data_IF_190050582212
#
_entry.id   IF_190050582212
#
_cell.length_a   1.000
_cell.length_b   1.000
_cell.length_c   1.000
_cell.angle_alpha   90.00
_cell.angle_beta   90.00
_cell.angle_gamma   90.00
#
_symmetry.space_group_name_H-M   'P 1'
#
loop_
_entity.id
_entity.type
_entity.pdbx_description
1 polymer ?
#
# COMPACT_ATOMS: atom_id res chain seq x y z
N UNK A 1 11.11 -11.11 -1.76
CA UNK A 1 9.91 -10.37 -1.31
C UNK A 1 9.24 -10.88 0.52
N UNK A 2 9.89 -11.96 0.83
CA UNK A 2 9.72 -12.71 2.12
C UNK A 2 10.10 -12.52 3.12
N UNK A 3 11.07 -11.62 2.96
CA UNK A 3 11.99 -10.72 3.93
C UNK A 3 10.74 -10.00 4.62
N UNK A 4 10.63 -8.80 3.87
CA UNK A 4 9.98 -7.60 3.60
C UNK A 4 8.56 -8.31 4.60
N UNK A 5 7.55 -9.12 3.42
CA UNK A 5 6.31 -9.39 4.03
C UNK A 5 6.74 -10.55 5.40
N UNK A 6 7.60 -10.83 6.01
CA UNK A 6 7.35 -11.52 7.17
C UNK A 6 7.69 -10.40 8.22
N UNK A 7 8.62 -9.41 7.87
CA UNK A 7 8.96 -8.04 8.61
C UNK A 7 7.38 -7.07 8.86
N UNK A 8 7.14 -7.00 8.06
CA UNK A 8 6.21 -6.28 7.48
C UNK A 8 4.18 -6.53 7.58
N UNK A 9 4.15 -7.73 7.59
CA UNK A 9 2.62 -8.27 7.62
C UNK A 9 1.90 -7.38 8.73
N UNK A 10 1.66 -6.52 8.65
CA UNK A 10 1.15 -6.11 9.74
C UNK A 10 -0.19 -7.01 10.24
N UNK A 11 -0.13 -7.88 10.80
CA UNK A 11 -1.82 -8.70 11.37
C UNK A 11 -2.31 -9.10 10.62
N UNK A 12 -2.00 -9.17 9.11
CA UNK A 12 -3.35 -9.65 8.08
C UNK A 12 -3.82 -10.84 7.94
N UNK A 13 -3.00 -12.10 8.33
CA UNK A 13 -3.29 -13.52 8.78
C UNK A 13 -1.88 -13.85 9.79
N UNK A 14 -1.99 -15.49 9.56
CA UNK A 14 -1.18 -16.04 9.97
C UNK A 14 -0.52 -16.85 8.41
N UNK A 15 -0.44 -16.60 7.66
CA UNK A 15 -0.39 -16.92 6.38
C UNK A 15 -0.25 -15.79 5.38
N UNK A 16 0.21 -14.70 5.22
CA UNK A 16 0.21 -13.87 4.13
C UNK A 16 1.17 -14.60 3.31
N UNK A 17 1.18 -15.38 2.08
CA UNK A 17 2.46 -16.36 1.44
C UNK A 17 2.01 -15.68 0.10
N UNK A 18 2.70 -15.97 -0.84
CA UNK A 18 2.79 -15.75 -2.22
C UNK A 18 1.49 -15.74 -2.79
N UNK A 19 0.77 -16.74 -2.60
CA UNK A 19 -0.81 -17.55 -3.59
C UNK A 19 -1.36 -16.43 -3.01
N UNK A 20 -1.26 -15.97 -1.72
CA UNK A 20 -2.65 -14.45 -1.33
C UNK A 20 -2.21 -13.52 -1.62
N UNK A 21 -0.81 -13.07 -2.35
CA UNK A 21 -0.23 -11.92 -2.71
C UNK A 21 -0.51 -11.71 -4.46
N UNK A 22 -0.43 -13.01 -5.02
CA UNK A 22 -0.43 -12.82 -6.30
C UNK A 22 -2.04 -12.81 -6.64
N UNK A 23 -2.97 -13.33 -6.39
CA UNK A 23 -4.59 -13.48 -5.72
C UNK A 23 -4.75 -12.22 -5.65
N UNK A 24 -4.50 -11.66 -4.36
CA UNK A 24 -4.63 -9.90 -4.20
C UNK A 24 -4.21 -9.05 -5.29
N UNK A 25 -3.10 -9.20 -5.76
CA UNK A 25 -2.62 -8.12 -6.42
C UNK A 25 -2.23 -8.38 -8.12
N UNK A 26 -2.31 -9.53 -8.68
CA UNK A 26 -1.88 -10.03 -10.23
C UNK A 26 -3.76 -10.41 -10.50
N UNK A 27 -4.39 -10.35 -9.92
CA UNK A 27 -5.64 -11.35 -10.61
C UNK A 27 -7.26 -10.45 -10.25
N UNK A 28 -6.84 -9.11 -10.38
CA UNK A 28 -7.54 -7.91 -10.51
C UNK A 28 -8.06 -7.37 -11.70
N UNK A 29 -9.60 -7.21 -11.84
CA UNK A 29 -10.12 -6.67 -13.00
C UNK A 29 -9.62 -5.47 -13.72
N UNK A 30 -8.72 -4.77 -12.89
CA UNK A 30 -7.63 -3.20 -13.19
C UNK A 30 -6.34 -3.89 -12.54
N UNK A 31 -5.48 -3.46 -13.37
CA UNK A 31 -3.84 -3.74 -13.23
C UNK A 31 -3.68 -2.82 -11.71
N UNK A 32 -3.18 -3.64 -11.23
CA UNK A 32 -2.49 -3.03 -9.73
C UNK A 32 -1.23 -2.41 -10.28
N UNK A 33 -1.07 -1.49 -9.45
CA UNK A 33 0.14 -0.67 -9.82
C UNK A 33 1.25 -0.95 -7.89
N UNK A 34 2.16 -1.60 -8.37
CA UNK A 34 3.33 -1.50 -7.39
C UNK A 34 4.75 -0.72 -7.01
N UNK A 35 5.22 -0.08 -5.90
CA UNK A 35 5.92 0.10 -6.28
C UNK A 35 7.06 -0.09 -5.51
N UNK A 36 8.25 -0.71 -5.53
CA UNK A 36 9.43 -1.16 -4.88
C UNK A 36 10.61 0.74 -4.49
N UNK A 37 11.10 0.20 -3.51
CA UNK A 37 12.30 0.43 -3.25
C UNK A 37 13.59 -0.53 -2.78
N UNK A 38 14.67 -0.33 -3.80
CA UNK A 38 15.82 -1.32 -3.61
C UNK A 38 17.03 -0.56 -3.24
N UNK A 39 17.29 -1.00 -2.61
CA UNK A 39 19.21 -0.74 -2.00
C UNK A 39 19.89 -1.19 -2.60
N UNK A 40 21.03 -1.34 -1.97
CA UNK A 40 22.41 -2.32 -2.75
C UNK A 40 22.29 -3.47 -2.23
N UNK A 41 21.69 -3.70 -0.96
CA UNK A 41 21.29 -5.10 -0.01
C UNK A 41 20.07 -5.34 -0.54
N UNK A 42 19.43 -4.94 -1.42
CA UNK A 42 18.22 -5.60 -2.06
C UNK A 42 16.87 -4.39 -1.21
N UNK A 43 15.83 -5.31 -1.33
CA UNK A 43 14.44 -4.48 -1.63
C UNK A 43 14.00 -3.52 -0.10
N UNK A 44 14.16 -2.63 -0.22
CA UNK A 44 14.07 -1.72 0.94
C UNK A 44 12.89 -1.50 1.73
N UNK A 45 11.47 -1.48 1.04
CA UNK A 45 10.21 -1.64 0.85
C UNK A 45 9.28 -1.95 -0.60
N UNK A 46 7.96 -1.97 0.04
CA UNK A 46 7.08 -2.08 -1.26
C UNK A 46 5.72 -0.86 -1.03
N UNK A 47 5.07 -0.55 -1.78
CA UNK A 47 3.62 0.24 -1.90
C UNK A 47 3.06 -0.94 -2.70
N UNK A 48 1.76 -0.82 -2.42
CA UNK A 48 0.60 -0.93 -3.99
C UNK A 48 -0.57 -0.36 -3.66
N UNK A 49 -1.18 -0.07 -4.58
CA UNK A 49 -2.26 0.44 -5.20
C UNK A 49 -2.84 -0.71 -6.03
N UNK A 50 -3.98 -1.02 -5.18
CA UNK A 50 -4.98 -1.67 -6.34
C UNK A 50 -6.16 -0.62 -6.75
N UNK A 51 -6.92 -0.83 -7.87
CA UNK A 51 -7.61 -0.21 -8.83
C UNK A 51 -8.82 -0.92 -8.69
N UNK A 52 -10.39 0.02 -8.48
CA UNK A 52 -11.71 -0.73 -8.42
C UNK A 52 -12.18 0.71 -9.66
N UNK A 53 -13.02 -0.24 -10.45
CA UNK A 53 -14.48 0.56 -11.01
C UNK A 53 -15.40 0.83 -9.52
N UNK A 54 -15.93 1.76 -9.10
CA UNK A 54 -16.78 1.90 -7.89
C UNK A 54 -18.07 3.43 -8.00
N UNK A 55 -18.46 3.32 -7.52
CA UNK A 55 -19.43 4.20 -7.23
C UNK A 55 -18.67 5.50 -5.91
N UNK A 56 -19.13 6.84 -6.87
CA UNK A 56 -18.89 8.06 -5.91
C UNK A 56 -19.79 8.97 -5.83
N UNK A 57 -20.71 9.28 -4.68
CA UNK A 57 -21.55 10.13 -5.00
C UNK A 57 -22.77 9.95 -5.97
N UNK A 58 -23.23 8.76 -5.99
CA UNK A 58 -23.79 7.90 -7.09
C UNK A 58 -23.74 7.76 -8.80
N UNK A 59 -22.36 8.24 -8.97
CA UNK A 59 -21.63 8.25 -10.10
C UNK A 59 -20.41 6.95 -10.26
N UNK A 60 -20.46 6.45 -11.82
CA UNK A 60 -19.31 5.76 -11.82
C UNK A 60 -17.97 6.31 -11.62
N UNK A 61 -16.85 6.01 -11.27
CA UNK A 61 -15.94 6.50 -10.67
C UNK A 61 -14.66 5.33 -10.68
N UNK A 62 -13.39 5.77 -10.86
CA UNK A 62 -12.39 4.79 -10.78
C UNK A 62 -11.61 5.18 -9.53
N UNK A 63 -11.63 4.21 -8.52
CA UNK A 63 -10.78 4.43 -7.18
C UNK A 63 -9.55 4.06 -7.23
N UNK A 64 -8.66 4.10 -6.51
CA UNK A 64 -7.03 3.81 -5.93
C UNK A 64 -7.31 3.08 -5.07
N UNK A 65 -6.69 2.49 -4.28
CA UNK A 65 -7.17 1.73 -2.46
C UNK A 65 -5.64 1.46 -2.32
N UNK A 66 -4.63 2.61 -1.94
CA UNK A 66 -3.28 2.21 -1.41
C UNK A 66 -3.65 1.34 -0.18
N UNK A 67 -3.07 -0.02 -0.18
CA UNK A 67 -3.23 -1.11 0.30
C UNK A 67 -1.37 -1.42 0.59
N UNK A 68 -1.00 -2.49 1.86
CA UNK A 68 0.41 -3.13 2.00
C UNK A 68 1.52 -2.38 1.13
N UNK A 69 1.32 -1.80 2.62
CA UNK A 69 3.02 -0.62 2.38
C UNK A 69 3.94 -1.16 3.55
N UNK A 70 5.08 -0.95 3.22
CA UNK A 70 6.06 -1.64 4.03
C UNK A 70 7.37 -0.76 4.08
N UNK A 71 8.19 -0.65 4.99
CA UNK A 71 9.65 -0.59 4.98
C UNK A 71 10.04 -1.20 5.94
N UNK A 72 11.38 -2.23 5.53
CA UNK A 72 12.09 -2.44 6.20
C UNK A 72 12.69 -1.96 7.66
N UNK A 73 13.01 -2.50 8.68
CA UNK A 73 13.27 -1.89 10.12
C UNK A 73 14.78 -0.74 9.59
N UNK A 74 15.37 -1.73 9.00
CA UNK A 74 16.79 -0.96 8.53
C UNK A 74 16.61 0.68 8.05
N UNK A 75 15.44 0.12 7.26
CA UNK A 75 15.16 1.81 6.41
C UNK A 75 14.41 2.81 6.60
N UNK A 76 13.73 2.40 8.15
CA UNK A 76 13.02 3.14 8.79
C UNK A 76 13.35 4.27 9.22
N UNK A 77 12.89 5.63 8.88
CA UNK A 77 13.32 7.16 9.35
C UNK A 77 14.07 7.59 8.12
N UNK A 78 14.44 6.79 7.41
CA UNK A 78 15.56 7.38 6.23
C UNK A 78 14.82 8.23 4.75
N UNK A 79 13.39 8.67 5.02
CA UNK A 79 12.33 8.43 4.17
C UNK A 79 11.81 7.70 3.23
N UNK A 80 12.00 6.64 2.68
CA UNK A 80 11.87 5.43 1.93
C UNK A 80 10.38 5.45 1.59
N UNK A 81 9.37 5.43 3.09
CA UNK A 81 7.90 5.11 2.67
C UNK A 81 7.46 6.82 1.91
N UNK A 82 8.20 7.85 2.53
CA UNK A 82 7.90 9.26 1.85
C UNK A 82 7.95 9.46 0.23
N UNK A 83 8.90 8.89 0.24
CA UNK A 83 9.73 8.87 -1.23
C UNK A 83 8.79 7.61 -2.30
N UNK A 84 8.87 6.65 -1.52
CA UNK A 84 7.49 5.39 -2.31
C UNK A 84 6.21 5.97 -2.58
N UNK A 85 5.67 6.49 -1.52
CA UNK A 85 4.15 7.44 -1.58
C UNK A 85 4.14 8.51 -2.72
N UNK A 86 4.84 9.40 -2.54
CA UNK A 86 4.95 9.91 -3.22
C UNK A 86 5.06 9.80 -4.90
N UNK A 87 6.37 8.91 -4.97
CA UNK A 87 6.28 8.46 -6.46
C UNK A 87 5.11 7.67 -7.17
N UNK A 88 4.47 7.06 -6.16
CA UNK A 88 3.21 6.26 -6.36
C UNK A 88 1.77 7.10 -6.80
N UNK A 89 1.81 8.41 -6.01
CA UNK A 89 0.91 9.07 -6.13
C UNK A 89 1.06 10.02 -7.26
N UNK A 90 1.96 10.62 -8.10
CA UNK A 90 2.73 11.15 -9.28
C UNK A 90 2.03 10.16 -10.04
N UNK A 91 2.38 9.04 -10.54
CA UNK A 91 1.83 7.64 -11.22
C UNK A 91 0.36 7.67 -11.32
N UNK A 92 -0.46 7.56 -10.44
CA UNK A 92 -1.82 7.42 -10.36
C UNK A 92 -2.30 8.95 -10.83
N UNK A 93 -1.67 9.77 -10.66
CA UNK A 93 -2.42 11.17 -11.08
C UNK A 93 -1.71 11.66 -12.40
N UNK A 94 -0.71 10.78 -12.57
CA UNK A 94 -0.27 11.03 -14.23
C UNK A 94 -1.50 10.32 -15.26
N UNK A 95 -1.22 9.00 -14.60
CA UNK A 95 -2.50 7.92 -15.66
C UNK A 95 -3.85 8.62 -16.07
N UNK A 96 -4.59 9.92 -15.28
CA UNK A 96 -5.49 10.50 -15.84
C UNK A 96 -6.78 9.93 -15.95
N UNK A 97 -6.64 8.35 -14.98
CA UNK A 97 -7.74 7.20 -15.31
C UNK A 97 -8.23 7.36 -13.65
N UNK A 98 -7.97 7.68 -13.01
CA UNK A 98 -7.73 7.77 -11.58
C UNK A 98 -8.46 8.91 -10.61
N UNK A 99 -9.88 8.66 -10.33
CA UNK A 99 -10.85 9.51 -10.03
C UNK A 99 -10.44 10.28 -8.74
N UNK A 100 -10.14 9.32 -7.27
CA UNK A 100 -9.85 9.39 -5.96
C UNK A 100 -9.16 8.38 -5.62
N UNK A 101 -7.92 8.76 -4.78
CA UNK A 101 -7.24 7.66 -3.98
C UNK A 101 -7.85 7.82 -2.83
N UNK A 102 -7.81 6.55 -2.15
CA UNK A 102 -8.59 6.52 -0.47
C UNK A 102 -7.63 4.70 0.26
N UNK A 103 -7.20 5.18 1.74
CA UNK A 103 -6.60 4.24 2.27
C UNK A 103 -7.33 3.76 3.81
N UNK A 104 -7.13 2.82 4.51
CA UNK A 104 -7.52 2.83 5.65
C UNK A 104 -6.43 2.96 6.79
N UNK A 105 -5.64 3.82 7.04
CA UNK A 105 -4.07 3.51 7.51
C UNK A 105 -4.85 3.25 8.70
N UNK A 106 -3.57 2.76 9.83
CA UNK A 106 -3.49 2.66 11.23
C UNK A 106 -2.80 3.84 11.98
N UNK A 107 -3.38 3.77 12.98
CA UNK A 107 -2.99 4.90 14.10
C UNK A 107 -1.77 5.35 13.66
N UNK A 108 -0.75 4.40 13.49
CA UNK A 108 0.87 4.54 13.62
C UNK A 108 1.00 5.30 12.20
N UNK A 109 0.49 4.99 11.20
CA UNK A 109 0.22 5.59 9.69
C UNK A 109 -0.19 6.60 9.60
N UNK A 110 -1.42 6.64 9.85
CA UNK A 110 -2.17 7.89 10.19
C UNK A 110 -1.61 9.06 9.42
N UNK A 111 -0.73 9.89 10.40
CA UNK A 111 0.00 11.27 10.17
C UNK A 111 0.90 10.88 9.54
N UNK A 112 1.57 9.98 8.97
CA UNK A 112 2.40 10.15 7.71
C UNK A 112 0.98 10.32 6.12
N UNK A 113 0.09 9.76 6.41
CA UNK A 113 -0.57 9.87 5.18
C UNK A 113 -0.76 11.44 4.68
N UNK A 114 -1.39 11.97 5.97
CA UNK A 114 -2.06 13.18 6.19
C UNK A 114 -0.73 14.48 6.13
N UNK A 115 -0.06 14.43 6.75
CA UNK A 115 1.01 15.46 6.56
C UNK A 115 2.40 15.23 5.28
N UNK A 116 2.38 13.87 5.23
CA UNK A 116 3.47 14.00 3.64
C UNK A 116 2.77 13.58 2.46
N UNK A 117 2.01 13.35 2.61
CA UNK A 117 1.38 12.69 1.47
C UNK A 117 -0.28 13.67 1.31
N UNK A 118 -0.65 14.19 1.69
CA UNK A 118 -1.66 15.43 1.52
C UNK A 118 -3.44 14.49 1.57
N UNK A 119 -3.28 13.29 2.21
CA UNK A 119 -4.66 13.08 2.45
C UNK A 119 -5.67 13.91 3.45
N UNK A 120 -6.39 14.20 2.86
CA UNK A 120 -7.93 14.36 3.70
C UNK A 120 -8.71 13.33 4.52
N UNK A 121 -9.06 13.02 5.73
CA UNK A 121 -9.31 12.33 6.37
C UNK A 121 -11.25 12.54 5.84
N UNK A 122 -11.82 11.23 5.33
CA UNK A 122 -13.04 11.85 5.10
C UNK A 122 -14.24 11.09 5.73
N UNK A 123 -13.89 9.83 6.73
CA UNK A 123 -14.52 8.96 7.70
C UNK A 123 -13.83 8.47 8.69
N UNK A 124 -14.50 8.20 9.67
CA UNK A 124 -13.53 6.88 10.82
C UNK A 124 -15.01 5.52 10.50
N UNK A 125 -14.22 4.57 9.86
CA UNK A 125 -15.06 3.39 9.70
C UNK A 125 -15.08 2.39 11.40
N UNK A 126 -16.13 2.24 12.09
CA UNK A 126 -16.21 1.54 13.43
C UNK A 126 -15.62 0.19 12.93
N UNK A 127 -14.65 -0.81 13.62
CA UNK A 127 -14.65 -2.01 13.27
C UNK A 127 -14.97 -2.76 14.51
N UNK A 128 -16.09 -3.47 14.10
CA UNK A 128 -16.63 -4.64 15.16
C UNK A 128 -16.07 -6.02 15.12
N UNK A 129 -15.98 -6.48 16.51
CA UNK A 129 -15.25 -7.90 16.44
C UNK A 129 -16.92 -9.15 17.24
N UNK A 130 -16.93 -10.00 16.42
CA UNK A 130 -18.27 -10.91 16.89
C UNK A 130 -17.06 -12.18 17.07
N UNK A 131 -17.19 -12.50 18.48
CA UNK A 131 -16.46 -14.23 18.68
C UNK A 131 -17.44 -14.77 18.42
N UNK A 132 -17.03 -16.00 17.12
CA UNK A 132 -18.00 -17.11 16.37
C UNK A 132 -17.56 -17.95 17.14
N UNK A 133 -16.27 -18.08 18.02
CA UNK A 133 -16.24 -19.12 18.56
C UNK A 133 -15.78 -18.50 20.07
N UNK A 134 -16.30 -18.68 21.27
CA UNK A 134 -16.21 -17.92 22.32
C UNK A 134 -14.81 -19.13 23.15
N UNK A 135 -14.86 -20.19 22.76
CA UNK A 135 -14.05 -21.50 23.62
C UNK A 135 -12.79 -21.61 22.60
N UNK A 136 -12.38 -21.49 21.74
CA UNK A 136 -11.45 -21.05 21.18
C UNK A 136 -10.61 -19.74 21.52
N UNK A 137 -11.19 -18.91 21.63
CA UNK A 137 -10.94 -17.65 22.41
C UNK A 137 -10.63 -18.10 23.40
N UNK A 138 -11.25 -18.82 24.84
CA UNK A 138 -10.95 -18.53 26.37
C UNK A 138 -9.42 -19.64 26.49
N UNK A 139 -9.50 -20.62 24.91
CA UNK A 139 -8.35 -21.73 25.37
C UNK A 139 -6.81 -21.12 24.68
N UNK A 140 -6.95 -19.99 23.81
CA UNK A 140 -6.29 -19.69 22.74
C UNK A 140 -5.51 -18.01 23.52
N UNK A 141 -6.47 -17.57 24.46
CA UNK A 141 -5.94 -16.26 25.11
C UNK A 141 -6.01 -16.43 26.80
N UNK A 142 -6.75 -16.96 26.94
CA UNK A 142 -6.84 -17.24 28.90
C UNK A 142 -5.97 -18.74 29.31
N UNK A 143 -6.04 -19.34 28.08
CA UNK A 143 -5.29 -20.63 28.31
C UNK A 143 -5.63 -22.13 29.30
N UNK A 144 -6.89 -21.45 29.15
CA UNK A 144 -8.32 -22.07 30.62
C UNK A 144 -8.13 -23.99 29.66
N UNK A 145 -7.50 -24.16 29.13
CA UNK A 145 -7.23 -25.51 28.05
C UNK A 145 -8.85 -26.27 28.13
N UNK A 146 -8.91 -27.91 28.70
CA UNK A 146 -10.59 -28.07 28.32
C UNK A 146 -11.76 -27.59 29.00
N UNK A 147 -11.65 -26.58 30.40
CA UNK A 147 -12.43 -25.71 31.52
C UNK A 147 -12.18 -24.44 30.03
N UNK A 148 -11.93 -24.02 28.92
CA UNK A 148 -12.18 -22.91 28.40
C UNK A 148 -13.10 -23.53 27.27
N UNK A 149 -12.52 -24.57 26.93
CA UNK A 149 -13.28 -25.14 25.76
C UNK A 149 -15.30 -25.41 26.25
N UNK A 150 -15.00 -25.84 27.79
CA UNK A 150 -16.53 -26.18 28.37
C UNK A 150 -17.28 -24.85 28.57
N UNK A 151 -16.46 -24.07 28.97
CA UNK A 151 -17.05 -22.67 29.48
C UNK A 151 -17.17 -21.57 28.16
N UNK A 152 -16.82 -21.58 27.46
CA UNK A 152 -16.94 -21.40 25.67
C UNK A 152 -17.94 -21.73 25.43
N UNK A 153 -18.53 -22.94 25.32
CA UNK A 153 -20.19 -23.73 24.71
C UNK A 153 -21.38 -23.04 25.91
N UNK A 154 -21.13 -22.89 26.65
CA UNK A 154 -21.98 -22.19 27.73
C UNK A 154 -21.94 -21.02 27.53
N UNK A 155 -20.79 -20.04 27.52
CA UNK A 155 -21.41 -18.56 26.61
C UNK A 155 -21.46 -18.40 25.40
N UNK A 156 -21.48 -19.44 24.41
CA UNK A 156 -21.42 -19.22 22.91
C UNK A 156 -22.58 -18.46 22.63
N UNK A 157 -24.29 -19.33 23.19
CA UNK A 157 -25.32 -18.49 23.02
C UNK A 157 -25.58 -17.22 23.32
N UNK A 158 -25.07 -16.52 24.70
CA UNK A 158 -24.95 -15.59 25.21
C UNK A 158 -24.38 -14.70 24.14
N UNK A 159 -23.23 -15.06 23.89
CA UNK A 159 -21.95 -14.08 23.39
C UNK A 159 -23.02 -13.95 22.32
N UNK A 160 -23.87 -15.00 21.14
CA UNK A 160 -24.37 -14.61 20.11
C UNK A 160 -25.18 -13.28 20.25
N UNK A 161 -26.08 -13.76 21.23
CA UNK A 161 -27.24 -13.07 21.42
C UNK A 161 -26.84 -11.37 22.23
N UNK A 162 -25.85 -11.09 22.56
CA UNK A 162 -25.41 -10.22 22.90
C UNK A 162 -24.34 -9.62 21.62
N UNK A 163 -23.76 -10.13 20.86
CA UNK A 163 -22.98 -9.89 19.82
C UNK A 163 -23.65 -9.32 18.70
N UNK A 164 -25.24 -10.04 18.88
CA UNK A 164 -26.11 -9.39 17.80
C UNK A 164 -26.80 -8.20 17.40
N UNK A 165 -25.83 -7.16 18.28
CA UNK A 165 -26.32 -5.59 17.93
C UNK A 165 -25.87 -5.27 16.80
N UNK A 166 -26.61 -5.16 15.57
CA UNK A 166 -26.41 -4.25 14.59
C UNK A 166 -26.06 -3.36 14.74
N UNK A 167 -24.83 -2.71 14.29
CA UNK A 167 -24.73 -1.14 14.43
C UNK A 167 -26.02 -0.63 13.30
N UNK A 168 -26.51 0.34 14.14
CA UNK A 168 -27.58 1.01 13.20
C UNK A 168 -27.07 2.16 12.35
N UNK A 169 -27.24 2.15 11.36
CA UNK A 169 -26.75 3.32 10.19
C UNK A 169 -26.91 4.41 10.74
N UNK A 170 -27.80 4.73 12.04
CA UNK A 170 -27.70 5.68 12.40
C UNK A 170 -26.57 6.19 13.54
N UNK A 171 -25.99 5.54 14.25
CA UNK A 171 -24.60 5.60 14.43
C UNK A 171 -23.58 6.14 14.11
N UNK A 172 -23.58 6.07 12.44
CA UNK A 172 -22.57 6.63 11.50
C UNK A 172 -22.90 8.18 11.06
N UNK A 173 -24.28 8.83 11.40
CA UNK A 173 -24.63 10.04 11.19
C UNK A 173 -24.00 11.19 12.33
N UNK A 174 -23.80 10.55 13.15
CA UNK A 174 -22.55 11.24 14.00
C UNK A 174 -21.48 11.76 13.38
N UNK A 175 -20.83 11.42 12.38
CA UNK A 175 -19.81 11.51 11.22
C UNK A 175 -20.01 12.49 10.75
N UNK A 176 -19.15 13.94 11.33
CA UNK A 176 -19.39 15.36 10.96
C UNK A 176 -19.07 14.63 9.59
N UNK A 177 -20.52 15.89 8.67
CA UNK A 177 -20.29 15.67 7.10
C UNK A 177 -18.87 16.11 7.10
N UNK A 178 -17.69 15.96 6.62
CA UNK A 178 -16.69 16.61 6.04
C UNK A 178 -16.39 17.50 4.73
N UNK A 179 -17.05 18.75 5.86
CA UNK A 179 -17.63 20.19 5.08
C UNK A 179 -16.36 20.76 4.20
N UNK A 180 -15.60 19.44 3.72
CA UNK A 180 -14.24 20.46 2.26
C UNK A 180 -15.18 20.98 1.90
N UNK A 181 -15.71 22.14 1.51
CA UNK A 181 -15.94 23.26 0.31
C UNK A 181 -15.29 22.73 -1.06
N UNK A 182 -15.86 22.27 -1.72
CA UNK A 182 -15.01 21.80 -3.01
C UNK A 182 -14.94 23.20 -3.58
N UNK A 183 -13.47 23.87 -3.05
CA UNK A 183 -12.92 24.71 -4.36
C UNK A 183 -12.93 24.32 -5.28
N UNK A 184 -14.65 24.84 -6.19
CA UNK A 184 -14.34 24.90 -7.78
C UNK A 184 -13.63 26.28 -7.73
N UNK A 185 -11.94 25.67 -8.15
CA UNK A 185 -10.88 26.41 -9.23
C UNK A 185 -11.85 25.49 -10.69
N UNK A 186 -12.72 26.78 -11.27
CA UNK A 186 -12.90 26.76 -12.29
C UNK A 186 -11.05 27.27 -13.44
N UNK A 187 -10.77 26.76 -14.96
CA UNK A 187 -9.63 26.82 -15.54
C UNK A 187 -9.48 28.01 -15.80
N UNK A 188 -8.12 28.36 -14.64
CA UNK A 188 -7.85 29.75 -15.53
C UNK A 188 -6.81 29.53 -16.44
N UNK A 189 -7.22 30.29 -17.40
CA UNK A 189 -6.53 30.32 -19.17
C UNK A 189 -5.38 31.62 -18.86
N UNK A 190 -3.64 31.32 -18.99
CA UNK A 190 -3.18 32.42 -19.16
C UNK A 190 -1.84 31.24 -19.40
N UNK A 191 -1.94 31.17 -21.51
CA UNK A 191 -1.40 32.86 -21.93
C UNK A 191 0.02 33.18 -21.56
N UNK A 192 1.18 33.02 -21.94
CA UNK A 192 2.36 33.34 -21.80
C UNK A 192 2.75 34.30 -21.39
N UNK A 193 4.08 35.06 -21.05
CA UNK A 193 5.03 35.82 -21.49
C UNK A 193 6.39 35.69 -20.09
N UNK A 194 7.51 34.62 -20.66
CA UNK A 194 8.72 35.67 -20.99
C UNK A 194 9.98 35.83 -19.73
N UNK A 195 10.82 36.06 -20.03
CA UNK A 195 12.15 36.13 -19.06
C UNK A 195 12.08 37.21 -17.71
N UNK A 196 12.43 37.11 -17.19
CA UNK A 196 13.66 37.80 -16.53
C UNK A 196 14.59 37.22 -15.77
N UNK A 197 15.85 37.17 -15.99
CA UNK A 197 16.98 36.85 -14.90
C UNK A 197 17.15 38.09 -13.90
N UNK A 198 17.35 37.09 -12.66
CA UNK A 198 18.16 38.35 -12.09
C UNK A 198 18.89 38.21 -11.02
N UNK A 199 20.13 38.25 -10.96
CA UNK A 199 21.00 37.96 -10.31
C UNK A 199 21.63 37.87 -8.83
N UNK A 200 22.20 36.54 -8.22
CA UNK A 200 23.07 36.56 -7.14
C UNK A 200 23.20 37.89 -6.37
N UNK A 201 22.97 38.22 -5.28
CA UNK A 201 23.80 38.51 -4.37
C UNK A 201 24.45 38.27 -2.95
N UNK A 202 25.53 37.38 -2.78
CA UNK A 202 25.85 37.07 -1.62
C UNK A 202 26.07 38.34 -0.44
N UNK A 203 25.80 38.16 0.87
CA UNK A 203 26.28 38.72 2.08
C UNK A 203 27.11 37.92 2.83
N UNK A 204 28.58 38.00 3.03
CA UNK A 204 29.44 37.44 4.29
C UNK A 204 29.38 37.88 5.21
N UNK A 205 29.60 36.92 6.44
CA UNK A 205 29.72 37.09 7.71
C UNK A 205 28.95 37.02 8.79
N UNK A 206 29.63 35.93 9.69
CA UNK A 206 30.18 35.78 10.71
C UNK A 206 30.22 34.76 11.51
N UNK A 207 30.87 33.98 12.08
CA UNK A 207 31.46 33.14 13.15
C UNK A 207 31.36 33.70 14.30
N UNK A 208 30.95 32.53 15.56
CA UNK A 208 31.27 32.37 16.93
C UNK A 208 29.89 31.27 17.38
N UNK A 209 30.31 30.98 18.09
CA UNK A 209 31.00 29.86 18.93
C UNK A 209 30.25 28.46 19.18
N UNK A 210 31.98 27.46 20.04
CA UNK A 210 31.43 26.69 20.80
C UNK A 210 29.95 25.98 21.38
N UNK A 211 29.69 25.02 21.48
CA UNK A 211 29.37 24.37 22.53
C UNK A 211 28.82 22.63 22.37
N UNK A 212 29.35 21.84 22.83
CA UNK A 212 29.75 20.51 23.02
C UNK A 212 28.71 19.39 22.07
N UNK A 213 28.96 18.58 21.74
CA UNK A 213 28.71 17.37 20.58
C UNK A 213 29.02 16.32 21.77
N UNK A 214 28.00 15.39 22.03
CA UNK A 214 27.45 14.12 22.98
C UNK A 214 27.34 13.45 21.35
N UNK A 215 28.36 12.15 21.11
CA UNK A 215 27.93 11.56 19.84
C UNK A 215 26.58 10.54 19.89
N UNK A 216 25.76 11.32 19.87
CA UNK A 216 24.52 10.84 18.90
C UNK A 216 24.74 10.44 17.75
N UNK A 217 24.97 8.74 17.05
CA UNK A 217 24.69 8.13 16.48
C UNK A 217 23.67 8.51 15.05
N UNK A 218 24.19 9.19 14.50
CA UNK A 218 23.14 9.61 13.29
C UNK A 218 22.47 8.54 12.95
N UNK A 219 21.56 8.05 12.48
CA UNK A 219 21.48 6.86 11.74
C UNK A 219 21.86 6.88 10.62
N UNK A 220 22.91 5.73 9.62
CA UNK A 220 23.50 5.82 8.54
C UNK A 220 22.49 6.25 7.18
N UNK A 221 22.63 6.80 6.51
CA UNK A 221 21.42 6.94 5.58
C UNK A 221 21.92 5.60 4.69
N UNK A 222 21.40 4.56 3.86
CA UNK A 222 21.71 3.67 3.09
C UNK A 222 20.97 4.26 1.62
N UNK A 223 21.40 4.13 0.60
CA UNK A 223 20.62 4.72 -0.41
C UNK A 223 19.95 3.62 -0.93
N UNK A 224 18.56 4.22 -1.27
CA UNK A 224 17.23 3.60 -1.96
C UNK A 224 17.22 3.99 -3.47
N UNK A 225 17.07 2.80 -4.40
CA UNK A 225 16.40 3.36 -5.54
C UNK A 225 14.90 3.02 -5.53
N UNK A 226 14.05 3.94 -6.39
CA UNK A 226 12.68 3.55 -6.47
C UNK A 226 12.31 3.36 -8.23
N UNK A 227 11.09 2.07 -8.08
CA UNK A 227 11.30 1.84 -9.11
C UNK A 227 9.38 1.19 -9.11
N UNK A 228 8.58 1.42 -10.23
CA UNK A 228 7.05 0.67 -9.70
C UNK A 228 7.38 -0.36 -11.24
N UNK A 229 5.73 -0.88 -11.35
CA UNK A 229 5.53 -2.14 -12.31
C UNK A 229 4.51 -1.95 -12.37
N UNK A 230 3.24 -1.95 -13.47
CA UNK A 230 2.50 -2.12 -13.59
C UNK A 230 1.91 -3.61 -13.65
N UNK A 231 1.58 -4.44 -13.42
CA UNK A 231 1.26 -5.86 -12.93
C UNK A 231 -0.59 -6.00 -13.66
N UNK A 232 -0.51 -6.33 -14.76
CA UNK A 232 -1.74 -7.32 -15.49
C UNK A 232 -1.60 -8.53 -15.35
N UNK A 233 -2.53 -9.35 -15.24
CA UNK A 233 -2.53 -11.02 -15.50
C UNK A 233 -2.43 -11.45 -16.75
N UNK A 234 -2.66 -10.56 -17.87
CA UNK A 234 -2.40 -10.62 -19.19
C UNK A 234 -0.61 -10.39 -19.40
N UNK A 235 -0.36 -9.60 -18.89
CA UNK A 235 1.61 -9.46 -19.23
C UNK A 235 2.00 -10.29 -18.54
N UNK A 236 1.53 -11.15 -17.06
CA UNK A 236 2.43 -12.15 -16.61
C UNK A 236 2.38 -13.74 -17.13
N UNK A 237 0.90 -14.11 -17.39
CA UNK A 237 1.04 -15.50 -18.43
C UNK A 237 1.79 -14.99 -20.21
N UNK A 238 2.07 -13.83 -20.71
CA UNK A 238 2.97 -13.71 -21.49
C UNK A 238 4.74 -13.63 -21.13
N UNK A 239 4.89 -13.57 -19.96
CA UNK A 239 6.36 -13.50 -19.28
C UNK A 239 6.87 -14.64 -18.89
N UNK A 240 5.58 -15.22 -18.68
CA UNK A 240 6.03 -16.91 -18.36
C UNK A 240 5.57 -17.98 -19.50
N UNK A 241 5.01 -17.25 -20.29
CA UNK A 241 5.07 -18.11 -21.48
C UNK A 241 6.30 -17.70 -21.82
N UNK A 242 6.70 -16.93 -22.06
CA UNK A 242 8.20 -16.40 -22.77
C UNK A 242 9.29 -16.90 -22.17
N UNK A 243 9.44 -16.99 -20.79
CA UNK A 243 10.20 -17.64 -19.53
C UNK A 243 10.82 -19.17 -19.94
N UNK A 244 9.09 -19.91 -20.20
CA UNK A 244 9.39 -21.51 -20.60
C UNK A 244 9.78 -21.78 -21.67
N UNK A 245 9.74 -20.48 -22.81
CA UNK A 245 10.56 -20.64 -24.35
C UNK A 245 11.77 -20.68 -24.08
N UNK A 246 12.14 -19.45 -23.11
CA UNK A 246 13.97 -18.90 -23.16
C UNK A 246 14.37 -20.27 -22.41
N UNK A 247 13.85 -20.93 -21.18
CA UNK A 247 14.25 -21.87 -20.95
C UNK A 247 14.59 -23.54 -21.78
N UNK A 248 14.16 -23.08 -23.23
CA UNK A 248 14.07 -24.58 -24.07
C UNK A 248 15.26 -24.21 -24.63
N UNK A 249 15.95 -23.17 -24.94
CA UNK A 249 17.34 -22.85 -25.47
C UNK A 249 18.55 -23.01 -24.80
N UNK A 250 19.07 -24.32 -24.55
CA UNK A 250 20.43 -24.81 -24.35
C UNK A 250 20.84 -25.97 -25.60
N UNK A 251 21.77 -25.34 -26.19
CA UNK A 251 22.26 -26.01 -27.78
C UNK A 251 22.64 -27.38 -27.11
N UNK A 252 22.25 -28.34 -28.37
CA UNK A 252 22.76 -29.66 -28.54
C UNK A 252 22.44 -30.37 -29.96
N UNK A 253 23.77 -30.27 -30.63
CA UNK A 253 23.66 -30.81 -31.72
C UNK A 253 22.57 -31.14 -33.01
N UNK A 254 22.75 -30.45 -34.07
CA UNK A 254 22.41 -31.14 -35.80
C UNK A 254 21.62 -32.39 -35.45
N UNK A 255 20.55 -32.02 -35.31
CA UNK A 255 19.90 -33.27 -36.43
C UNK A 255 18.49 -33.01 -37.94
N UNK A 256 18.88 -33.11 -39.13
CA UNK A 256 17.81 -32.56 -39.82
C UNK A 256 16.75 -33.07 -39.83
N UNK A 257 15.93 -31.49 -40.59
CA UNK A 257 15.03 -31.90 -41.26
C UNK A 257 12.97 -32.17 -40.72
N UNK A 258 12.23 -31.04 -40.62
CA UNK A 258 11.34 -31.23 -41.26
C UNK A 258 10.39 -29.52 -41.23
N UNK A 259 9.67 -29.14 -42.04
CA UNK A 259 9.17 -27.86 -42.33
C UNK A 259 7.75 -27.99 -41.59
N UNK A 260 7.26 -27.29 -40.86
CA UNK A 260 5.73 -27.43 -40.05
C UNK A 260 5.24 -25.91 -40.25
N UNK A 261 4.27 -25.26 -41.09
CA UNK A 261 4.03 -23.99 -40.77
C UNK A 261 2.95 -24.38 -39.03
N UNK A 262 2.70 -22.72 -38.91
CA UNK A 262 1.70 -22.43 -37.65
C UNK A 262 1.18 -21.10 -37.89
N UNK A 263 -0.28 -21.24 -38.77
CA UNK A 263 -0.65 -19.94 -38.64
C UNK A 263 -1.31 -19.51 -37.66
N UNK A 264 -1.92 -18.27 -36.62
CA UNK A 264 -2.58 -17.20 -36.02
C UNK A 264 -1.50 -16.98 -34.83
#
# INVERSE_FOLDING_TARGET
MDEVFRETAGRKSQRFDRSLWEWQYLQNELPSLIVVAEGEQGLCGYYHALRFRMRFRGRPALGAMIQDVGTLSAYRRQGVFRAMGGFMLERLRAARDVDFIYTFPNARSLPSFVRNHRYGVVARVPVYVAPLDVGALLVSRMHLGAAGRWLGRLLQPLARALGSRRPTLEDTALLPAAGGRASSAAPATSRGASSRSRRVNTPSGRSRGANGSVPTSSPVRRPCSIRAARCSWTSLASRAKRQRCASSSAPGSRLTGARGRCSL
#
